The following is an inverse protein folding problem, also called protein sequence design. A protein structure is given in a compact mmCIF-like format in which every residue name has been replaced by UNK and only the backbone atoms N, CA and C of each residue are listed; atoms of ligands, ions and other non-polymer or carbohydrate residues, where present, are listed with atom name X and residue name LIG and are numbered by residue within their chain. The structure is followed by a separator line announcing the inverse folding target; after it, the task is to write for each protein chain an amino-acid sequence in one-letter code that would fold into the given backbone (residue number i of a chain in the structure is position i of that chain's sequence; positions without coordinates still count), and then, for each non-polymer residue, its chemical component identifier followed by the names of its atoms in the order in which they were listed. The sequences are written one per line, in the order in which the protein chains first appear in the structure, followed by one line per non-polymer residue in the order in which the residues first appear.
data_IF_954302767950
#
_entry.id   IF_954302767950
#
_cell.length_a   1.000
_cell.length_b   1.000
_cell.length_c   1.000
_cell.angle_alpha   90.00
_cell.angle_beta   90.00
_cell.angle_gamma   90.00
#
_symmetry.space_group_name_H-M   'P 1'
#
loop_
_entity.id
_entity.type
_entity.pdbx_description
1 polymer ?
#
# COMPACT_ATOMS: atom_id res chain seq x y z
N UNK A 1 -5.54 6.78 -8.42
CA UNK A 1 -5.71 6.22 -7.09
C UNK A 1 -7.32 6.05 -6.67
N UNK A 2 -8.32 7.07 -7.21
CA UNK A 2 -9.72 7.05 -6.95
C UNK A 2 -10.35 5.76 -7.18
N UNK A 3 -10.41 4.70 -8.40
CA UNK A 3 -10.94 3.46 -9.03
C UNK A 3 -10.07 2.82 -7.74
N UNK A 4 -8.90 2.89 -7.15
CA UNK A 4 -8.08 2.17 -6.24
C UNK A 4 -8.90 1.93 -4.79
N UNK A 5 -9.09 2.72 -4.28
CA UNK A 5 -9.65 3.23 -2.77
C UNK A 5 -11.21 2.61 -3.59
N UNK A 6 -12.43 2.64 -4.49
CA UNK A 6 -13.72 2.24 -4.98
C UNK A 6 -13.92 0.41 -5.02
N UNK A 7 -11.87 0.22 -5.10
CA UNK A 7 -12.11 -1.36 -5.83
C UNK A 7 -12.02 -1.96 -4.15
N UNK A 8 -11.62 -1.13 -3.54
CA UNK A 8 -11.36 -1.53 -1.98
C UNK A 8 -12.22 -1.75 -1.30
N UNK A 9 -13.24 -0.84 -0.89
CA UNK A 9 -14.50 -0.64 -0.35
C UNK A 9 -15.74 -1.45 -1.00
N UNK A 10 -15.69 -1.41 -2.30
CA UNK A 10 -16.60 -2.80 -3.17
C UNK A 10 -16.42 -4.28 -2.58
N UNK A 11 -14.90 -4.49 -2.59
CA UNK A 11 -14.40 -5.72 -2.48
C UNK A 11 -14.68 -5.85 -0.47
N UNK A 12 -14.79 -4.58 0.25
CA UNK A 12 -15.39 -5.02 1.89
C UNK A 12 -16.40 -5.35 1.51
N UNK A 13 -17.50 -4.60 0.91
CA UNK A 13 -18.82 -4.98 0.58
C UNK A 13 -19.12 -6.52 -0.07
N UNK A 14 -18.23 -6.57 -0.69
CA UNK A 14 -18.87 -8.22 -1.10
C UNK A 14 -18.11 -9.31 -0.87
N UNK A 15 -17.02 -9.11 0.22
CA UNK A 15 -16.82 -9.84 1.35
C UNK A 15 -17.91 -9.90 2.03
N UNK A 16 -18.45 -9.62 2.74
CA UNK A 16 -19.69 -8.98 3.30
C UNK A 16 -20.98 -9.69 3.06
N UNK A 17 -21.31 -9.41 2.02
CA UNK A 17 -22.33 -10.58 0.99
C UNK A 17 -22.03 -11.80 0.79
N UNK A 18 -21.17 -12.33 0.70
CA UNK A 18 -20.26 -13.57 0.49
C UNK A 18 -20.27 -14.26 2.09
N UNK A 19 -19.88 -13.49 3.12
CA UNK A 19 -19.86 -13.97 4.17
C UNK A 19 -21.86 -14.56 4.47
N UNK A 20 -22.86 -13.75 4.55
CA UNK A 20 -23.84 -13.84 4.46
C UNK A 20 -24.47 -15.46 3.92
N UNK A 21 -24.06 -14.93 2.36
CA UNK A 21 -24.36 -16.31 1.69
C UNK A 21 -23.93 -17.27 1.91
N UNK A 22 -22.93 -17.96 3.10
CA UNK A 22 -22.56 -18.64 3.97
C UNK A 22 -21.71 -19.81 2.80
N UNK A 23 -22.22 -21.09 2.50
CA UNK A 23 -21.62 -21.88 2.54
C UNK A 23 -21.39 -22.29 0.66
N UNK A 24 -22.41 -21.17 0.41
CA UNK A 24 -22.44 -20.94 -1.35
C UNK A 24 -21.13 -20.64 -2.08
N UNK A 25 -20.18 -19.99 -0.70
CA UNK A 25 -18.85 -19.42 -1.80
C UNK A 25 -17.58 -20.33 -0.37
N UNK A 26 -16.43 -20.47 -1.02
CA UNK A 26 -15.78 -21.12 -0.43
C UNK A 26 -15.16 -20.43 0.95
N UNK A 27 -14.58 -20.63 2.07
CA UNK A 27 -13.97 -19.70 2.96
C UNK A 27 -13.25 -18.95 2.43
N UNK A 28 -12.30 -19.22 1.58
CA UNK A 28 -11.34 -18.41 0.60
C UNK A 28 -11.41 -17.36 0.78
N UNK A 29 -13.03 -17.31 -0.18
CA UNK A 29 -13.79 -15.78 -0.52
C UNK A 29 -14.25 -14.52 0.29
N UNK A 30 -14.53 -15.38 1.23
CA UNK A 30 -15.08 -14.65 2.71
C UNK A 30 -13.51 -13.68 3.11
N UNK A 31 -12.38 -13.89 2.94
CA UNK A 31 -11.39 -13.57 3.15
C UNK A 31 -10.41 -12.47 1.97
N UNK A 32 -10.85 -13.07 0.95
CA UNK A 32 -10.12 -12.31 -0.59
C UNK A 32 -10.19 -11.04 -0.39
N UNK A 33 -8.87 -10.86 -0.77
CA UNK A 33 -7.82 -9.41 -0.77
C UNK A 33 -7.12 -9.14 -2.15
N UNK A 34 -7.52 -7.69 -2.56
CA UNK A 34 -6.66 -7.59 -3.57
C UNK A 34 -5.62 -6.58 -2.81
N UNK A 35 -4.39 -6.38 -3.32
CA UNK A 35 -3.21 -5.16 -3.71
C UNK A 35 -3.43 -4.41 -4.85
N UNK A 36 -3.16 -3.55 -5.01
CA UNK A 36 -2.80 -2.35 -5.96
C UNK A 36 -1.62 -1.77 -5.43
N UNK A 37 -0.76 -1.92 -6.51
CA UNK A 37 0.53 -1.01 -7.05
C UNK A 37 0.19 0.04 -8.27
N UNK A 38 0.38 1.27 -7.80
CA UNK A 38 0.13 2.43 -8.43
C UNK A 38 1.65 3.40 -9.06
N UNK A 39 1.99 3.06 -9.95
CA UNK A 39 3.07 4.33 -10.39
C UNK A 39 2.76 5.09 -11.52
N UNK A 40 3.28 6.41 -11.75
CA UNK A 40 3.01 7.27 -12.64
C UNK A 40 4.17 7.27 -13.68
N UNK A 41 4.54 7.59 -14.61
CA UNK A 41 5.49 7.37 -15.42
C UNK A 41 5.48 7.17 -17.19
N UNK A 42 6.24 7.52 -18.04
CA UNK A 42 6.89 6.81 -18.95
C UNK A 42 6.58 5.32 -19.65
N UNK A 43 5.91 5.02 -20.26
CA UNK A 43 5.75 3.53 -20.98
C UNK A 43 5.46 3.61 -22.24
N UNK A 44 6.57 2.83 -22.78
CA UNK A 44 6.05 1.99 -24.43
C UNK A 44 4.95 1.27 -23.95
N UNK A 45 3.82 1.44 -25.27
CA UNK A 45 2.76 0.38 -25.04
C UNK A 45 2.57 0.18 -26.99
N UNK A 46 2.13 -1.65 -27.10
CA UNK A 46 2.26 -1.88 -28.48
C UNK A 46 2.20 -3.42 -28.51
N UNK A 47 1.89 -3.40 -29.79
CA UNK A 47 2.19 -5.49 -29.75
C UNK A 47 3.62 -5.86 -29.24
N UNK A 48 3.33 -6.84 -28.86
CA UNK A 48 4.63 -7.38 -28.01
C UNK A 48 4.55 -8.98 -28.17
N UNK A 49 5.70 -10.23 -28.77
CA UNK A 49 5.34 -11.28 -29.31
C UNK A 49 6.15 -12.08 -30.19
N UNK A 50 6.05 -12.91 -30.90
CA UNK A 50 6.01 -13.50 -31.84
C UNK A 50 5.06 -13.54 -32.64
N UNK A 51 5.16 -13.91 -34.09
CA UNK A 51 4.55 -14.03 -35.48
C UNK A 51 3.27 -14.80 -35.10
N UNK A 52 3.62 -15.76 -33.90
CA UNK A 52 2.78 -16.31 -33.48
C UNK A 52 1.78 -16.18 -32.52
N UNK A 53 2.27 -15.14 -31.67
CA UNK A 53 1.29 -14.88 -30.89
C UNK A 53 1.76 -13.65 -30.24
N UNK A 54 1.05 -12.72 -30.55
CA UNK A 54 0.89 -11.49 -30.26
C UNK A 54 -0.21 -10.81 -28.96
N UNK A 55 0.71 -9.90 -28.28
CA UNK A 55 -0.30 -9.44 -26.81
C UNK A 55 -0.14 -7.99 -27.22
N UNK A 56 -1.06 -6.92 -26.84
CA UNK A 56 -0.75 -5.68 -26.76
C UNK A 56 -0.57 -5.73 -25.29
N UNK A 57 0.65 -5.05 -24.75
CA UNK A 57 1.26 -5.02 -23.63
C UNK A 57 1.95 -3.35 -23.58
N UNK A 58 2.77 -3.53 -22.39
CA UNK A 58 3.40 -2.27 -21.94
C UNK A 58 4.40 -2.47 -21.30
N UNK A 59 5.61 -1.92 -21.48
CA UNK A 59 6.56 -1.89 -21.35
C UNK A 59 7.37 -0.78 -20.43
N UNK A 60 8.29 -1.19 -19.60
CA UNK A 60 9.30 -0.21 -18.87
C UNK A 60 8.94 -0.12 -17.43
N UNK A 61 10.06 0.42 -16.99
CA UNK A 61 10.74 0.17 -16.02
C UNK A 61 9.70 0.75 -15.17
N UNK A 62 8.83 1.79 -15.75
CA UNK A 62 7.68 2.71 -15.02
C UNK A 62 6.75 1.69 -15.05
N UNK A 63 6.36 0.37 -15.42
CA UNK A 63 5.07 -0.60 -15.48
C UNK A 63 5.76 -1.79 -14.46
N UNK A 64 7.54 -2.19 -14.61
CA UNK A 64 8.48 -2.69 -13.61
C UNK A 64 7.38 -2.12 -12.04
N UNK A 65 8.19 -1.00 -11.87
CA UNK A 65 7.92 -0.38 -10.49
C UNK A 65 6.40 -0.54 -10.03
N UNK A 66 5.25 -0.71 -10.56
CA UNK A 66 4.05 -0.88 -10.08
C UNK A 66 3.97 -1.90 -10.14
N UNK A 67 4.14 -3.07 -10.23
CA UNK A 67 3.94 -4.43 -10.24
C UNK A 67 5.13 -4.95 -8.96
N UNK A 68 6.67 -4.53 -8.81
CA UNK A 68 7.15 -4.13 -7.34
C UNK A 68 6.76 -3.83 -6.09
N UNK A 69 5.45 -2.26 -6.59
CA UNK A 69 4.92 -1.66 -5.44
C UNK A 69 3.58 -2.40 -5.01
N UNK A 70 3.13 -3.29 -5.41
CA UNK A 70 2.36 -4.48 -5.68
C UNK A 70 2.54 -5.50 -4.67
N UNK A 71 3.52 -6.31 -4.93
CA UNK A 71 4.12 -7.60 -4.31
C UNK A 71 4.95 -6.71 -2.67
N UNK A 72 5.69 -5.87 -2.65
CA UNK A 72 6.28 -5.44 -1.89
C UNK A 72 5.39 -4.60 -0.62
N UNK A 73 3.51 -4.42 -1.08
CA UNK A 73 2.77 -4.19 0.01
C UNK A 73 2.21 -5.15 0.93
N UNK A 74 2.54 -6.42 0.66
CA UNK A 74 2.30 -7.28 1.19
C UNK A 74 3.26 -6.97 2.49
N UNK A 75 4.69 -6.97 2.38
CA UNK A 75 5.87 -7.19 3.67
C UNK A 75 5.03 -6.07 4.64
N UNK A 76 4.57 -4.89 4.18
CA UNK A 76 3.76 -3.43 5.03
C UNK A 76 2.16 -4.07 5.90
N UNK A 77 1.70 -4.83 4.89
CA UNK A 77 0.21 -5.56 5.19
C UNK A 77 -0.95 -3.99 4.39
N UNK A 78 -0.18 -3.89 3.37
CA UNK A 78 -1.11 -2.50 2.79
C UNK A 78 -1.55 -2.85 1.34
N UNK A 79 -2.80 -2.60 1.19
CA UNK A 79 -3.78 -2.88 0.15
C UNK A 79 -3.33 -1.85 -0.91
N UNK A 80 -3.16 -0.84 -1.03
CA UNK A 80 -2.84 0.03 -2.28
C UNK A 80 -1.36 1.02 -1.89
N UNK A 81 -0.30 0.94 -2.59
CA UNK A 81 0.82 1.15 -2.73
C UNK A 81 1.09 2.26 -3.97
N UNK A 82 1.49 3.06 -3.76
CA UNK A 82 1.85 3.89 -4.32
C UNK A 82 3.24 4.56 -4.25
N UNK A 83 3.79 5.29 -5.69
CA UNK A 83 5.39 5.83 -5.89
C UNK A 83 4.93 7.28 -5.83
N UNK A 84 6.17 7.44 -5.10
CA UNK A 84 6.46 9.36 -5.44
C UNK A 84 5.87 10.02 -6.20
N UNK A 85 6.42 10.00 -7.75
CA UNK A 85 5.57 10.34 -8.75
C UNK A 85 4.25 10.09 -8.65
N UNK A 86 3.45 9.04 -8.49
CA UNK A 86 1.98 8.95 -7.98
C UNK A 86 1.58 9.84 -7.20
N UNK A 87 2.21 9.88 -6.34
CA UNK A 87 1.77 11.20 -4.86
C UNK A 87 1.65 12.20 -5.23
N UNK A 88 3.30 12.54 -5.75
CA UNK A 88 3.35 14.39 -6.17
C UNK A 88 1.97 15.06 -7.33
N UNK A 89 1.64 13.92 -7.99
CA UNK A 89 0.49 14.24 -9.35
C UNK A 89 -0.79 14.46 -8.62
N UNK A 90 -0.86 13.95 -7.44
CA UNK A 90 -2.42 13.98 -6.75
C UNK A 90 -2.16 14.32 -5.40
N UNK A 91 -1.53 14.54 -4.70
CA UNK A 91 -0.45 15.32 -3.29
C UNK A 91 -1.93 15.78 -2.39
N UNK A 92 -3.02 16.91 -3.23
CA UNK A 92 -3.60 17.52 -3.33
C UNK A 92 -5.40 16.86 -2.62
N UNK A 93 -5.32 15.72 -3.29
CA UNK A 93 -6.96 14.63 -3.43
C UNK A 93 -6.55 13.87 -2.79
N UNK A 94 -5.44 12.97 -2.28
CA UNK A 94 -5.36 12.34 -1.30
C UNK A 94 -4.91 12.22 -0.02
N UNK A 95 -5.21 11.34 0.58
CA UNK A 95 -4.39 11.21 1.85
C UNK A 95 -3.45 9.57 2.06
N UNK A 96 -2.62 10.08 2.07
CA UNK A 96 -1.56 8.63 2.33
C UNK A 96 -0.73 8.70 3.29
N UNK A 97 -0.20 7.52 3.75
CA UNK A 97 0.96 7.01 5.04
C UNK A 97 2.31 6.64 4.09
N UNK A 98 3.33 8.04 4.50
CA UNK A 98 4.59 7.37 4.11
C UNK A 98 4.92 6.02 4.38
N UNK A 99 5.45 4.85 3.43
CA UNK A 99 6.03 4.05 4.28
C UNK A 99 7.42 3.80 4.16
N UNK A 100 8.10 3.97 3.26
CA UNK A 100 9.67 3.91 2.76
C UNK A 100 10.61 4.10 2.06
N UNK A 101 11.28 3.95 1.95
CA UNK A 101 12.49 4.24 0.80
C UNK A 101 12.84 2.79 0.33
N UNK A 102 12.07 2.93 -1.38
CA UNK A 102 12.89 1.36 -1.67
C UNK A 102 13.71 1.70 -3.24
N UNK A 103 14.59 0.53 -2.79
CA UNK A 103 15.70 0.65 -3.78
C UNK A 103 14.87 -0.25 -4.91
N UNK A 104 14.72 0.84 -6.57
CA UNK A 104 14.64 0.08 -7.28
C UNK A 104 15.68 -0.19 -8.64
N UNK A 105 16.03 -1.42 -8.90
CA UNK A 105 16.78 -1.84 -10.01
C UNK A 105 16.75 -1.01 -11.62
N UNK A 106 18.07 -0.11 -11.53
CA UNK A 106 17.99 0.74 -12.79
C UNK A 106 18.08 1.98 -12.18
N UNK A 107 17.83 2.47 -10.83
CA UNK A 107 17.69 3.42 -10.54
C UNK A 107 18.74 3.85 -9.24
N UNK A 108 19.34 4.93 -9.29
CA UNK A 108 20.25 5.25 -8.21
C UNK A 108 20.18 5.55 -7.01
N UNK A 109 18.26 6.26 -6.71
CA UNK A 109 18.38 7.30 -6.01
C UNK A 109 17.06 6.08 -5.59
N UNK A 110 16.71 5.74 -4.31
CA UNK A 110 15.54 5.31 -3.63
C UNK A 110 14.34 5.81 -3.73
N UNK A 111 13.28 5.05 -3.93
CA UNK A 111 11.88 5.15 -4.79
C UNK A 111 11.21 5.68 -3.20
N UNK A 112 10.71 6.90 -2.84
CA UNK A 112 9.94 7.08 -2.27
C UNK A 112 8.48 6.34 -2.13
N UNK A 113 7.94 5.35 -1.02
CA UNK A 113 6.74 5.08 -1.36
C UNK A 113 5.49 4.97 -0.27
N UNK A 114 4.49 4.97 -0.48
CA UNK A 114 3.12 5.26 0.42
C UNK A 114 2.06 4.30 0.34
N UNK A 115 1.43 4.16 1.70
CA UNK A 115 -0.09 3.33 1.22
C UNK A 115 -0.87 4.86 1.42
N UNK A 116 -2.01 4.16 -0.11
CA UNK A 116 -2.93 5.39 -0.26
C UNK A 116 -4.22 4.52 0.74
N UNK A 117 -4.73 6.04 1.47
CA UNK A 117 -5.45 5.53 2.50
C UNK A 117 -7.12 6.09 1.90
N UNK A 118 -7.24 6.90 1.76
CA UNK A 118 -8.28 7.68 1.25
C UNK A 118 -8.44 8.87 0.50
N UNK A 119 -9.18 9.41 -0.12
CA UNK A 119 -9.51 10.93 -0.55
C UNK A 119 -9.27 11.89 0.53
N UNK A 120 -9.30 12.86 0.08
CA UNK A 120 -9.40 13.94 1.10
C UNK A 120 -10.10 13.99 1.40
N UNK A 121 -10.24 14.53 3.13
CA UNK A 121 -11.62 14.60 3.81
C UNK A 121 -12.48 13.21 4.10
N UNK A 122 -12.19 12.20 3.09
CA UNK A 122 -12.48 11.03 3.41
C UNK A 122 -12.00 10.13 4.70
N UNK A 123 -11.25 10.42 5.17
CA UNK A 123 -10.17 10.09 6.13
C UNK A 123 -11.18 9.24 7.24
N UNK A 124 -10.77 8.05 7.76
CA UNK A 124 -11.68 7.63 9.02
C UNK A 124 -11.23 8.19 10.26
N UNK A 125 -12.24 8.23 11.34
CA UNK A 125 -11.32 9.04 12.16
C UNK A 125 -10.18 7.79 12.93
N UNK A 126 -10.46 6.72 12.94
CA UNK A 126 -9.03 6.24 13.17
C UNK A 126 -7.72 6.18 12.21
N UNK A 127 -7.78 6.45 11.36
CA UNK A 127 -7.09 6.81 10.30
C UNK A 127 -6.56 8.53 10.62
N UNK A 128 -7.26 9.26 11.38
CA UNK A 128 -6.98 10.67 11.88
C UNK A 128 -6.24 10.25 12.69
N UNK A 129 -6.13 9.51 13.69
CA UNK A 129 -5.16 9.50 15.00
C UNK A 129 -3.81 8.72 14.56
N UNK A 130 -3.92 7.62 13.74
CA UNK A 130 -2.86 6.58 13.34
C UNK A 130 -1.87 7.91 12.66
N UNK A 131 -2.28 8.60 11.80
CA UNK A 131 -1.55 8.88 10.93
C UNK A 131 -0.24 9.69 11.57
N UNK A 132 -0.57 10.92 12.20
CA UNK A 132 0.37 11.71 13.10
C UNK A 132 1.00 10.96 14.04
N UNK A 133 0.87 10.17 14.78
CA UNK A 133 1.52 8.96 15.50
C UNK A 133 2.38 8.40 14.92
N UNK A 134 1.93 7.96 13.29
CA UNK A 134 2.86 6.82 12.54
C UNK A 134 4.37 7.84 12.12
N UNK A 135 3.43 8.73 11.71
CA UNK A 135 4.45 9.87 10.81
C UNK A 135 5.82 9.73 11.61
N UNK A 136 5.50 10.54 13.03
CA UNK A 136 6.54 11.02 14.54
C UNK A 136 6.88 9.66 14.85
N UNK A 137 6.60 8.52 14.50
CA UNK A 137 7.64 7.32 15.01
C UNK A 137 8.29 7.33 13.50
N UNK A 138 8.41 7.43 11.93
CA UNK A 138 8.88 7.56 11.45
C UNK A 138 9.91 8.82 11.20
N UNK A 139 9.86 9.94 11.72
CA UNK A 139 10.80 10.70 12.25
C UNK A 139 11.82 10.56 13.37
N UNK A 140 11.24 9.95 14.11
CA UNK A 140 12.41 9.63 15.02
C UNK A 140 13.48 8.23 14.55
N UNK A 141 12.76 7.42 13.80
CA UNK A 141 13.37 6.32 13.32
C UNK A 141 14.76 7.06 12.32
N UNK A 142 14.25 7.83 11.59
CA UNK A 142 14.53 8.38 10.59
C UNK A 142 15.91 9.41 11.41
N UNK A 143 15.81 9.96 12.23
CA UNK A 143 17.10 10.55 13.28
C UNK A 143 17.13 9.75 14.45
N UNK A 144 17.28 8.60 14.19
CA UNK A 144 18.10 7.17 15.00
C UNK A 144 17.66 7.37 16.30
N UNK A 145 16.65 7.75 17.01
CA UNK A 145 15.91 7.80 17.92
C UNK A 145 15.31 6.76 18.69
N UNK A 146 15.62 5.78 18.17
CA UNK A 146 15.12 3.97 18.39
C UNK A 146 14.02 4.29 19.55
N UNK A 147 14.08 4.61 20.93
CA UNK A 147 13.46 4.48 21.81
C UNK A 147 12.08 4.96 21.85
N UNK A 148 11.58 6.19 21.21
CA UNK A 148 10.92 7.19 20.58
C UNK A 148 9.97 6.05 19.47
N UNK A 149 10.77 6.23 18.70
CA UNK A 149 10.37 5.60 17.39
C UNK A 149 9.53 3.89 17.61
N UNK A 150 9.80 3.58 18.76
CA UNK A 150 9.37 2.45 19.16
C UNK A 150 8.06 2.59 19.84
N UNK A 151 8.16 3.54 20.90
CA UNK A 151 6.98 3.85 21.65
C UNK A 151 5.79 4.67 20.59
N UNK A 152 6.01 5.59 19.60
CA UNK A 152 5.19 5.74 18.91
C UNK A 152 4.52 4.77 17.52
N UNK A 153 5.61 3.55 17.09
CA UNK A 153 4.72 2.64 16.39
C UNK A 153 4.12 1.66 17.38
N UNK A 154 4.20 1.32 18.79
CA UNK A 154 3.36 0.29 19.45
C UNK A 154 1.90 1.43 19.71
N UNK A 155 2.13 2.54 19.83
CA UNK A 155 0.89 3.49 19.97
C UNK A 155 -0.08 3.56 18.45
N UNK A 156 0.79 3.58 17.58
CA UNK A 156 0.10 3.65 16.24
C UNK A 156 -0.65 1.99 15.99
N UNK A 157 0.35 0.83 16.48
CA UNK A 157 -0.02 -0.46 16.36
C UNK A 157 -1.36 -0.82 16.99
N UNK A 158 -1.66 -0.08 18.33
CA UNK A 158 -2.78 -0.63 19.23
C UNK A 158 -4.11 0.52 18.29
N UNK A 159 -3.85 1.61 17.55
CA UNK A 159 -5.08 2.37 17.18
C UNK A 159 -5.63 1.33 16.09
N UNK A 160 -4.72 0.32 14.94
CA UNK A 160 -4.66 -0.32 13.09
C UNK A 160 -5.43 -1.33 13.62
N UNK A 161 -6.48 -1.55 12.89
CA UNK A 161 -7.57 -2.23 13.06
C UNK A 161 -7.44 -3.66 12.24
N UNK A 162 -6.78 -4.54 12.66
CA UNK A 162 -6.68 -5.81 12.22
C UNK A 162 -7.78 -6.98 11.57
N UNK A 163 -7.60 -6.64 10.31
CA UNK A 163 -8.80 -7.50 10.17
C UNK A 163 -8.65 -8.79 9.54
N UNK A 164 -9.61 -10.14 9.28
CA UNK A 164 -9.22 -11.21 8.90
C UNK A 164 -8.31 -11.19 7.74
N UNK A 165 -7.21 -11.79 7.22
CA UNK A 165 -6.41 -12.08 6.52
C UNK A 165 -5.00 -10.81 6.83
N UNK A 166 -5.18 -9.79 7.43
CA UNK A 166 -4.05 -9.07 7.54
C UNK A 166 -2.94 -9.61 8.98
N UNK A 167 -2.47 -10.04 7.87
CA UNK A 167 -0.51 -10.53 9.34
C UNK A 167 -0.11 -9.60 9.81
N UNK A 168 0.00 -8.29 9.23
CA UNK A 168 0.70 -7.43 9.81
C UNK A 168 0.19 -5.79 9.45
N UNK A 169 1.00 -4.56 9.90
CA UNK A 169 0.57 -3.32 9.15
C UNK A 169 2.60 -2.83 9.44
N UNK A 170 2.30 -1.41 9.09
CA UNK A 170 3.53 -0.33 8.67
C UNK A 170 4.29 -0.18 10.36
N UNK A 171 3.61 -0.18 11.54
CA UNK A 171 4.18 -0.19 12.63
C UNK A 171 5.15 -1.69 13.11
N UNK A 172 3.99 -2.57 12.97
CA UNK A 172 4.78 -3.64 13.26
C UNK A 172 6.01 -3.96 11.98
N UNK A 173 6.02 -3.45 11.06
CA UNK A 173 7.03 -3.44 10.25
C UNK A 173 8.31 -2.84 11.50
N UNK A 174 8.54 -1.27 11.58
CA UNK A 174 9.41 -0.73 11.81
C UNK A 174 9.75 -1.02 13.47
N UNK A 175 9.10 -1.74 14.21
CA UNK A 175 9.01 -2.08 15.83
C UNK A 175 10.72 -3.04 15.43
N UNK A 176 10.53 -3.59 14.69
CA UNK A 176 11.67 -4.97 14.94
C UNK A 176 13.08 -4.51 14.24
N UNK A 177 12.85 -3.14 13.44
CA UNK A 177 14.06 -2.62 12.60
C UNK A 177 14.14 -1.87 13.75
N UNK A 178 13.68 -0.79 14.51
CA UNK A 178 14.16 0.20 16.05
C UNK A 178 15.24 -0.54 16.68
N UNK A 179 14.86 -2.44 17.13
CA UNK A 179 15.36 -3.19 18.24
C UNK A 179 16.80 -3.85 17.23
N UNK A 180 16.77 -4.09 16.31
CA UNK A 180 18.25 -4.65 14.93
C UNK A 180 19.20 -3.16 15.13
#
# INVERSE_FOLDING_TARGET
CRTAIKMQERLAVLRGQWQKEGDRWPEIVHHMQNRIGINTGKMVTGNMGSESRMNYTMMGDTVNLAARLESSAKQYGVYIQISDSTYEAVKDQIVVRALDFVRVMGKTEPVKVFELISEKGQESETYKKILPVFHEGLEYYFKQDWDKAIEAFKTADELEEMFPGRKTNPSRVYIPRCEN
#
